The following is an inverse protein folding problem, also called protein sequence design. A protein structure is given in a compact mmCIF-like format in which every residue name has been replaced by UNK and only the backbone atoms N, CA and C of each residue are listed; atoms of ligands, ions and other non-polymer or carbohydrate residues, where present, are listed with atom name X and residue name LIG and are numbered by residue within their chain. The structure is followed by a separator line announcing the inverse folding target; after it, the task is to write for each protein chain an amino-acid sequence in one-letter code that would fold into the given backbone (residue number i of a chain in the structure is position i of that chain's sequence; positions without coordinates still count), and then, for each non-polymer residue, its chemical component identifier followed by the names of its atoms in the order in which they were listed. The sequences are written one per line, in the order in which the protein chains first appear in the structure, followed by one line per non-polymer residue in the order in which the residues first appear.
data_IF_033415148071
#
_entry.id   IF_033415148071
#
_cell.length_a   1.000
_cell.length_b   1.000
_cell.length_c   1.000
_cell.angle_alpha   90.00
_cell.angle_beta   90.00
_cell.angle_gamma   90.00
#
_symmetry.space_group_name_H-M   'P 1'
#
loop_
_entity.id
_entity.type
_entity.pdbx_description
1 polymer ?
#
# COMPACT_ATOMS: atom_id res chain seq x y z
N UNK A 1 -28.70 19.01 1.69
CA UNK A 1 -27.51 18.40 0.86
C UNK A 1 -27.61 16.93 0.79
N UNK A 2 -28.92 16.65 0.16
CA UNK A 2 -28.77 15.14 0.12
C UNK A 2 -29.53 14.94 -1.16
N UNK A 3 -29.54 16.05 -2.23
CA UNK A 3 -30.09 15.99 -3.35
C UNK A 3 -29.12 16.09 -4.87
N UNK A 4 -27.94 15.59 -4.32
CA UNK A 4 -26.67 15.52 -5.88
C UNK A 4 -26.07 14.15 -5.69
N UNK A 5 -26.92 13.33 -5.19
CA UNK A 5 -26.60 11.38 -5.17
C UNK A 5 -27.54 10.97 -5.99
N UNK A 6 -27.20 10.59 -7.12
CA UNK A 6 -27.96 9.57 -8.09
C UNK A 6 -28.05 8.29 -7.21
N UNK A 7 -29.23 7.85 -6.57
CA UNK A 7 -29.69 6.74 -5.91
C UNK A 7 -29.26 5.27 -6.66
N UNK A 8 -29.46 5.85 -8.04
CA UNK A 8 -29.49 4.74 -8.89
C UNK A 8 -28.11 4.62 -9.66
N UNK A 9 -27.02 5.19 -9.56
CA UNK A 9 -25.93 5.04 -10.90
C UNK A 9 -25.09 3.65 -10.46
N UNK A 10 -24.36 3.35 -11.54
CA UNK A 10 -24.17 1.98 -11.58
C UNK A 10 -23.08 1.87 -12.10
N UNK A 11 -22.16 1.22 -12.05
CA UNK A 11 -20.34 1.02 -12.93
C UNK A 11 -20.59 -0.14 -14.24
N UNK A 12 -19.79 0.15 -15.00
CA UNK A 12 -19.76 -1.10 -16.27
C UNK A 12 -19.03 -1.68 -15.50
N UNK A 13 -18.79 -3.35 -15.84
CA UNK A 13 -18.14 -4.05 -15.52
C UNK A 13 -16.95 -4.43 -16.17
N UNK A 14 -16.86 -3.29 -17.34
CA UNK A 14 -15.62 -3.42 -18.50
C UNK A 14 -14.83 -2.61 -17.80
N UNK A 15 -14.48 -1.81 -16.94
CA UNK A 15 -13.78 -0.68 -16.55
C UNK A 15 -13.02 -1.03 -14.93
N UNK A 16 -12.19 -1.41 -14.78
CA UNK A 16 -11.82 -1.27 -13.05
C UNK A 16 -11.62 -3.04 -12.97
N UNK A 17 -11.34 -2.91 -11.92
CA UNK A 17 -11.49 -4.33 -11.25
C UNK A 17 -11.88 -4.08 -9.71
N UNK A 18 -12.37 -5.38 -8.68
CA UNK A 18 -12.06 -5.48 -7.46
C UNK A 18 -10.92 -5.59 -6.29
N UNK A 19 -10.47 -4.99 -5.86
CA UNK A 19 -8.96 -5.11 -5.31
C UNK A 19 -8.29 -6.53 -5.01
N UNK A 20 -9.76 -7.31 -4.31
CA UNK A 20 -9.98 -8.70 -4.02
C UNK A 20 -10.00 -9.31 -4.95
N UNK A 21 -9.76 -9.44 -5.90
CA UNK A 21 -10.24 -10.38 -7.47
C UNK A 21 -9.31 -10.14 -8.04
N UNK A 22 -8.24 -11.70 -8.57
CA UNK A 22 -7.36 -11.52 -9.20
C UNK A 22 -6.03 -11.82 -8.74
N UNK A 23 -5.31 -11.65 -9.65
CA UNK A 23 -4.13 -12.30 -9.31
C UNK A 23 -3.42 -10.97 -8.78
N UNK A 24 -1.97 -10.80 -7.99
CA UNK A 24 -1.27 -9.73 -7.26
C UNK A 24 -0.48 -9.03 -8.43
N UNK A 25 -0.59 -7.95 -8.88
CA UNK A 25 -0.31 -7.04 -9.54
C UNK A 25 0.23 -6.01 -9.22
N UNK A 26 1.66 -5.81 -10.24
CA UNK A 26 1.98 -3.85 -9.52
C UNK A 26 1.09 -2.96 -10.17
N UNK A 27 0.08 -3.35 -10.65
CA UNK A 27 -0.47 -1.99 -11.27
C UNK A 27 -1.44 -1.60 -9.92
N UNK A 28 -1.77 -2.51 -8.96
CA UNK A 28 -2.75 -2.52 -7.83
C UNK A 28 -2.03 -1.77 -6.62
N UNK A 29 -2.59 -1.07 -6.26
CA UNK A 29 -2.24 -0.08 -5.11
C UNK A 29 -2.70 -1.19 -4.07
N UNK A 30 -2.00 -1.56 -3.06
CA UNK A 30 -2.13 -2.25 -1.67
C UNK A 30 -1.77 -1.71 -0.82
N UNK A 31 -2.33 -2.07 0.61
CA UNK A 31 -1.66 -1.41 1.74
C UNK A 31 -1.07 -2.97 2.25
N UNK A 32 0.33 -3.28 2.92
CA UNK A 32 0.98 -4.10 4.13
C UNK A 32 0.86 -3.28 5.73
N UNK A 33 0.68 -4.21 6.40
CA UNK A 33 0.87 -4.14 7.73
C UNK A 33 1.98 -4.68 8.34
N UNK A 34 3.11 -4.04 8.46
CA UNK A 34 4.63 -4.51 9.25
C UNK A 34 4.56 -3.94 10.42
N UNK A 35 5.04 -5.33 11.41
CA UNK A 35 5.09 -4.45 13.00
C UNK A 35 6.74 -4.21 12.95
N UNK A 36 7.19 -3.51 12.82
CA UNK A 36 8.81 -2.64 12.69
C UNK A 36 9.04 -2.94 14.49
N UNK A 37 10.65 -3.90 14.45
CA UNK A 37 11.34 -4.14 15.29
C UNK A 37 12.40 -3.02 15.76
N UNK A 38 12.54 -2.85 16.76
CA UNK A 38 13.86 -1.45 17.41
C UNK A 38 15.27 -2.22 16.20
N UNK A 39 15.84 -0.96 16.54
CA UNK A 39 17.37 -1.22 15.32
C UNK A 39 17.58 -0.72 14.33
N UNK A 40 16.60 -1.35 13.44
CA UNK A 40 16.84 -0.80 11.85
C UNK A 40 15.55 0.47 11.08
N UNK A 41 16.13 1.51 11.15
CA UNK A 41 15.59 2.27 9.88
C UNK A 41 14.25 1.68 9.46
N UNK A 42 12.33 2.89 9.59
CA UNK A 42 11.89 2.65 8.47
C UNK A 42 12.22 2.04 6.82
N UNK A 43 12.63 2.86 6.25
CA UNK A 43 13.63 2.67 4.95
C UNK A 43 14.23 1.54 4.60
N UNK A 44 15.43 1.08 5.99
CA UNK A 44 15.74 -0.62 5.43
C UNK A 44 14.55 -1.64 5.57
N UNK A 45 13.92 -1.38 6.26
CA UNK A 45 12.88 -2.32 6.70
C UNK A 45 11.84 -2.58 5.63
N UNK A 46 11.52 -1.29 5.09
CA UNK A 46 10.80 -1.45 3.67
C UNK A 46 11.62 -1.81 2.82
N UNK A 47 12.77 -1.58 2.48
CA UNK A 47 13.94 -2.45 1.17
C UNK A 47 13.54 -3.27 1.34
N UNK A 48 14.18 -4.23 2.84
CA UNK A 48 13.86 -5.71 2.76
C UNK A 48 12.47 -5.91 2.23
N UNK A 49 11.37 -5.51 3.09
CA UNK A 49 10.36 -5.95 2.58
C UNK A 49 9.80 -6.09 1.02
N UNK A 50 10.41 -5.23 0.39
CA UNK A 50 10.48 -4.54 -0.59
C UNK A 50 10.89 -5.84 -1.97
N UNK A 51 12.05 -6.56 -1.83
CA UNK A 51 12.99 -7.50 -2.18
C UNK A 51 12.40 -8.82 -1.79
N UNK A 52 12.08 -8.68 -0.61
CA UNK A 52 11.01 -10.14 0.14
C UNK A 52 10.27 -10.81 -0.90
N UNK A 53 9.34 -9.35 -1.33
CA UNK A 53 7.98 -9.65 -1.87
C UNK A 53 8.23 -9.34 -3.34
N UNK A 54 9.52 -9.22 -3.93
CA UNK A 54 10.16 -8.90 -5.75
C UNK A 54 9.49 -7.82 -5.90
N UNK A 55 8.92 -7.07 -5.28
CA UNK A 55 8.27 -5.66 -6.02
C UNK A 55 9.32 -5.05 -6.78
N UNK A 56 9.38 -3.78 -7.70
CA UNK A 56 10.30 -3.23 -8.03
C UNK A 56 10.27 -2.01 -6.68
N UNK A 57 8.88 -1.42 -6.10
CA UNK A 57 8.87 -0.48 -5.23
C UNK A 57 7.86 -1.02 -4.04
N UNK A 58 8.14 0.26 -3.35
CA UNK A 58 7.34 0.00 -2.06
C UNK A 58 7.57 1.40 -1.09
N UNK A 59 7.05 1.99 -1.11
CA UNK A 59 6.76 2.65 0.61
C UNK A 59 6.28 2.82 1.73
N UNK A 60 7.00 3.69 2.90
CA UNK A 60 6.38 3.43 4.32
C UNK A 60 5.38 4.82 4.24
N UNK A 61 4.07 4.46 5.17
CA UNK A 61 2.94 5.96 5.63
C UNK A 61 3.88 7.08 6.77
N UNK A 62 4.82 6.61 7.07
CA UNK A 62 5.29 7.55 8.19
C UNK A 62 6.84 6.93 8.32
N UNK A 63 7.77 7.69 8.81
CA UNK A 63 8.98 7.29 9.68
C UNK A 63 8.86 7.39 11.03
N UNK A 64 9.35 6.14 11.48
CA UNK A 64 9.35 5.50 12.77
C UNK A 64 11.10 5.30 12.81
N UNK A 65 11.16 6.18 14.24
CA UNK A 65 12.15 6.46 14.57
C UNK A 65 13.26 4.56 15.02
N UNK A 66 14.81 4.61 14.65
CA UNK A 66 15.00 3.25 14.65
C UNK A 66 15.34 2.81 16.02
N UNK A 67 15.01 3.54 17.08
CA UNK A 67 14.24 2.74 18.43
C UNK A 67 13.04 1.92 18.49
N UNK A 68 12.19 3.30 18.26
CA UNK A 68 10.51 2.64 18.06
C UNK A 68 10.35 1.76 17.18
N UNK A 69 8.93 1.01 17.86
CA UNK A 69 8.67 -0.39 17.36
C UNK A 69 6.80 0.01 16.80
N UNK A 70 6.33 -1.01 16.69
CA UNK A 70 5.08 -0.95 16.35
C UNK A 70 4.60 -0.56 14.12
N UNK A 71 3.43 -0.51 14.23
CA UNK A 71 2.62 -0.70 12.96
C UNK A 71 3.54 0.23 12.25
N UNK A 72 4.02 -0.13 11.15
CA UNK A 72 4.89 0.56 10.22
C UNK A 72 3.58 0.04 8.77
N UNK A 73 3.07 1.09 8.39
CA UNK A 73 1.85 0.86 7.30
C UNK A 73 2.98 0.54 6.01
N UNK A 74 2.93 -0.10 5.07
CA UNK A 74 3.45 0.06 3.64
C UNK A 74 2.95 -0.51 2.34
N UNK A 75 2.89 0.82 1.32
CA UNK A 75 2.40 0.92 0.13
C UNK A 75 3.05 0.29 -1.09
N UNK A 76 2.37 -0.54 -1.41
CA UNK A 76 3.01 -1.12 -2.87
C UNK A 76 2.25 -0.38 -4.17
N UNK A 77 2.16 -0.60 -5.37
CA UNK A 77 1.42 -0.29 -6.42
C UNK A 77 1.67 0.96 -7.31
N UNK A 78 1.52 1.31 -8.56
CA UNK A 78 2.30 2.27 -9.55
C UNK A 78 2.62 4.07 -8.82
N UNK A 79 1.59 4.14 -7.98
CA UNK A 79 1.48 5.71 -6.71
C UNK A 79 2.17 5.32 -6.16
N UNK A 80 3.42 4.05 -6.18
CA UNK A 80 4.18 4.77 -4.81
C UNK A 80 5.40 5.22 -5.11
N UNK A 81 5.85 6.48 -4.72
CA UNK A 81 6.91 7.12 -4.66
C UNK A 81 8.28 6.82 -4.11
N UNK A 82 9.71 6.79 -4.90
CA UNK A 82 10.53 6.79 -4.47
C UNK A 82 10.96 7.13 -3.52
N UNK A 83 10.91 6.68 -2.44
CA UNK A 83 11.51 7.28 -0.83
C UNK A 83 12.92 6.96 -0.41
#
# INVERSE_FOLDING_TARGET
MNDYLEKDAKTSPDHGTFLVKGPLNITRIMFHTLDKSPGPSSHQVSAWARDMMGLEKLGHGGTLDPFASGLLPLLSGRQCANW
#
